data_IF_957453463395
#
_entry.id   IF_957453463395
#
_cell.length_a   1.000
_cell.length_b   1.000
_cell.length_c   1.000
_cell.angle_alpha   90.00
_cell.angle_beta   90.00
_cell.angle_gamma   90.00
#
_symmetry.space_group_name_H-M   'P 1'
#
loop_
_entity.id
_entity.type
_entity.pdbx_description
1 polymer ?
#
# COMPACT_ATOMS: atom_id res chain seq x y z
N UNK A 1 40.25 15.73 41.35
CA UNK A 1 39.07 15.47 42.12
C UNK A 1 37.97 16.08 40.64
N UNK A 2 37.62 14.40 40.99
CA UNK A 2 36.30 14.34 39.76
C UNK A 2 34.80 14.68 39.96
N UNK A 3 34.47 15.81 39.73
CA UNK A 3 33.13 15.98 39.79
C UNK A 3 32.17 15.10 39.60
N UNK A 4 31.29 14.44 40.18
CA UNK A 4 30.46 13.29 39.95
C UNK A 4 29.17 14.20 39.90
N UNK A 5 29.12 14.91 38.40
CA UNK A 5 27.59 15.44 38.00
C UNK A 5 26.78 14.05 37.73
N UNK A 6 25.98 13.85 38.29
CA UNK A 6 24.83 13.04 38.45
C UNK A 6 23.43 13.51 38.10
N UNK A 7 22.63 12.69 37.02
CA UNK A 7 21.50 13.58 36.34
C UNK A 7 20.58 13.29 37.47
N UNK A 8 19.51 14.39 37.56
CA UNK A 8 18.36 14.07 39.10
C UNK A 8 17.31 13.33 38.31
N UNK A 9 17.07 12.62 39.70
CA UNK A 9 15.50 11.75 39.73
C UNK A 9 14.24 12.16 39.14
N UNK A 10 14.49 13.86 39.22
CA UNK A 10 13.33 14.46 39.20
C UNK A 10 13.41 15.01 37.29
N UNK A 11 14.91 15.42 37.20
CA UNK A 11 15.14 15.71 35.92
C UNK A 11 14.51 14.08 34.63
N UNK A 12 14.55 13.09 35.03
CA UNK A 12 14.17 12.02 34.24
C UNK A 12 12.73 11.83 34.66
N UNK A 13 12.22 11.87 35.63
CA UNK A 13 10.92 11.74 36.30
C UNK A 13 9.88 12.72 35.32
N UNK A 14 10.19 13.75 35.04
CA UNK A 14 9.53 15.29 34.75
C UNK A 14 9.76 15.29 32.97
N UNK A 15 10.52 14.40 32.48
CA UNK A 15 11.34 14.33 30.70
C UNK A 15 9.86 13.10 30.67
N UNK A 16 10.04 12.08 31.56
CA UNK A 16 9.16 10.68 31.29
C UNK A 16 7.91 11.49 31.07
N UNK A 17 6.97 12.31 32.03
CA UNK A 17 5.91 12.57 31.89
C UNK A 17 5.28 13.04 31.47
N UNK A 18 6.23 14.18 30.46
CA UNK A 18 5.96 14.89 29.08
C UNK A 18 5.97 14.02 27.71
N UNK A 19 7.08 13.38 28.14
CA UNK A 19 6.72 12.31 26.74
C UNK A 19 5.67 10.99 26.57
N UNK A 20 5.50 11.11 27.93
CA UNK A 20 4.22 10.25 28.06
C UNK A 20 2.64 11.03 27.67
N UNK A 21 2.55 11.59 27.61
CA UNK A 21 1.37 12.93 27.34
C UNK A 21 1.73 13.10 25.98
N UNK A 22 3.02 13.35 25.03
CA UNK A 22 3.20 13.53 23.96
C UNK A 22 2.93 12.07 23.15
N UNK A 23 3.22 10.94 23.81
CA UNK A 23 3.30 9.69 23.11
C UNK A 23 1.71 9.10 22.97
N UNK A 24 0.87 9.52 24.44
CA UNK A 24 -0.91 9.53 24.10
C UNK A 24 -1.74 10.13 23.26
N UNK A 25 -0.96 11.19 22.44
CA UNK A 25 -1.85 12.04 21.84
C UNK A 25 -1.27 11.74 19.78
N UNK A 26 0.07 11.64 19.78
CA UNK A 26 1.05 11.22 18.76
C UNK A 26 0.74 9.55 18.29
N UNK A 27 0.34 8.90 19.01
CA UNK A 27 0.65 7.47 18.45
C UNK A 27 -1.19 7.16 18.12
N UNK A 28 -2.12 7.36 18.48
CA UNK A 28 -3.35 7.03 18.10
C UNK A 28 -3.46 8.06 16.06
N UNK A 29 -3.03 9.10 16.44
CA UNK A 29 -2.49 10.22 15.25
C UNK A 29 -2.16 9.47 14.17
N UNK A 30 -0.88 9.01 14.29
CA UNK A 30 0.03 8.64 13.29
C UNK A 30 -0.38 7.07 12.68
N UNK A 31 -1.19 6.80 13.24
CA UNK A 31 -1.22 5.17 12.78
C UNK A 31 -2.89 5.94 12.06
N UNK A 32 -3.76 6.03 12.75
CA UNK A 32 -5.27 6.88 11.47
C UNK A 32 -4.38 7.41 10.71
N UNK A 33 -2.81 8.38 10.53
CA UNK A 33 -2.57 8.88 8.96
C UNK A 33 -2.28 7.66 8.26
N UNK A 34 -1.28 6.73 8.77
CA UNK A 34 -0.75 5.36 8.24
C UNK A 34 -1.94 5.10 7.10
N UNK A 35 -3.34 4.01 7.77
CA UNK A 35 -3.99 3.73 7.26
C UNK A 35 -5.05 5.00 6.36
N UNK A 36 -4.62 6.13 6.22
CA UNK A 36 -5.63 6.69 5.35
C UNK A 36 -4.08 6.93 4.10
N UNK A 37 -2.94 6.78 4.34
CA UNK A 37 -2.01 6.96 3.31
C UNK A 37 -1.96 5.56 2.41
N UNK A 38 -2.03 4.61 3.05
CA UNK A 38 -2.22 3.49 2.57
C UNK A 38 -3.58 3.12 1.70
N UNK A 39 -4.58 3.45 2.16
CA UNK A 39 -5.94 4.04 1.32
C UNK A 39 -5.70 4.89 0.01
N UNK A 40 -5.13 5.87 -0.03
CA UNK A 40 -4.50 6.68 -1.31
C UNK A 40 -3.79 6.22 -1.72
N UNK A 41 -3.12 5.19 -1.33
CA UNK A 41 -1.88 4.59 -2.34
C UNK A 41 -2.37 3.44 -2.86
N UNK A 42 -3.84 3.00 -2.58
CA UNK A 42 -4.35 1.79 -3.06
C UNK A 42 -5.12 2.16 -4.35
N UNK A 43 -5.94 3.50 -3.93
CA UNK A 43 -6.52 4.57 -5.01
C UNK A 43 -5.58 4.80 -6.26
N UNK A 44 -4.31 4.93 -6.22
CA UNK A 44 -3.25 5.61 -7.29
C UNK A 44 -3.41 4.12 -7.71
N UNK A 45 -3.37 3.35 -7.57
CA UNK A 45 -2.88 1.80 -7.67
C UNK A 45 -3.78 1.15 -8.66
N UNK A 46 -5.01 1.60 -8.04
CA UNK A 46 -6.34 1.00 -8.77
C UNK A 46 -6.48 1.77 -9.90
N UNK A 47 -5.84 3.24 -10.17
CA UNK A 47 -6.26 3.65 -11.60
C UNK A 47 -5.28 3.27 -12.49
N UNK A 48 -3.96 2.99 -12.14
CA UNK A 48 -3.02 2.52 -13.02
C UNK A 48 -3.21 0.92 -13.43
N UNK A 49 -3.45 0.27 -12.72
CA UNK A 49 -4.17 -1.27 -13.19
C UNK A 49 -5.30 -0.81 -13.78
N UNK A 50 -6.32 0.04 -13.57
CA UNK A 50 -7.09 0.33 -14.63
C UNK A 50 -7.09 0.68 -16.44
N UNK A 51 -6.00 1.55 -15.69
CA UNK A 51 -5.49 2.13 -17.38
C UNK A 51 -4.46 0.74 -18.25
N UNK A 52 -3.80 -0.11 -17.42
CA UNK A 52 -2.91 -1.05 -17.62
C UNK A 52 -3.80 -2.52 -18.51
N UNK A 53 -4.75 -2.85 -17.71
CA UNK A 53 -5.96 -3.70 -18.13
C UNK A 53 -6.51 -2.91 -19.24
N UNK A 54 -7.20 -1.70 -19.60
CA UNK A 54 -7.84 -1.48 -20.52
C UNK A 54 -7.36 -1.26 -21.52
N UNK A 55 -5.91 -0.92 -21.56
CA UNK A 55 -4.34 -1.30 -23.11
C UNK A 55 -4.15 -2.98 -23.35
N UNK A 56 -4.22 -4.13 -22.18
CA UNK A 56 -4.15 -5.05 -22.51
C UNK A 56 -5.07 -5.47 -23.39
N UNK A 57 -6.55 -5.35 -22.40
CA UNK A 57 -7.84 -5.72 -23.60
C UNK A 57 -7.92 -5.54 -24.67
N UNK A 58 -7.44 -3.83 -24.77
CA UNK A 58 -7.71 -3.58 -26.32
C UNK A 58 -6.76 -4.45 -27.16
N UNK A 59 -5.59 -4.54 -26.59
CA UNK A 59 -5.04 -5.41 -27.44
C UNK A 59 -5.39 -7.28 -27.61
N UNK A 60 -5.66 -7.78 -26.63
CA UNK A 60 -6.36 -9.05 -26.53
C UNK A 60 -7.77 -8.80 -27.25
N UNK A 61 -8.41 -7.71 -28.13
CA UNK A 61 -9.53 -8.47 -28.59
C UNK A 61 -10.65 -7.95 -27.33
N UNK A 62 -10.57 -7.64 -26.56
CA UNK A 62 -11.50 -7.21 -25.23
C UNK A 62 -11.56 -8.65 -24.02
N UNK A 63 -10.46 -9.13 -24.39
CA UNK A 63 -10.31 -10.05 -23.14
C UNK A 63 -8.47 -9.76 -22.70
N UNK A 64 -8.08 -10.20 -21.47
CA UNK A 64 -6.49 -10.50 -21.32
C UNK A 64 -6.12 -12.18 -20.82
N UNK A 65 -5.01 -12.26 -21.16
CA UNK A 65 -4.63 -13.71 -21.26
C UNK A 65 -4.40 -14.59 -20.39
N UNK A 66 -3.96 -13.73 -19.25
CA UNK A 66 -3.42 -13.70 -17.81
C UNK A 66 -4.75 -13.55 -17.30
N UNK A 67 -4.86 -14.50 -16.13
CA UNK A 67 -6.20 -14.36 -15.32
C UNK A 67 -5.59 -14.06 -13.92
N UNK A 68 -5.49 -12.22 -12.52
CA UNK A 68 -5.71 -12.90 -11.72
C UNK A 68 -6.33 -12.81 -10.57
N UNK A 69 -7.20 -14.20 -10.99
CA UNK A 69 -8.49 -14.11 -10.24
C UNK A 69 -8.35 -14.83 -8.37
N UNK A 70 -7.23 -15.07 -8.42
CA UNK A 70 -6.86 -15.26 -6.95
C UNK A 70 -6.10 -13.72 -6.44
N UNK A 71 -6.31 -14.03 -5.26
CA UNK A 71 -5.84 -12.42 -4.44
C UNK A 71 -4.36 -12.56 -4.89
N UNK A 72 -3.62 -11.80 -5.21
CA UNK A 72 -2.47 -11.81 -5.47
C UNK A 72 -1.94 -10.18 -5.90
N UNK A 73 -0.63 -10.10 -5.79
CA UNK A 73 0.02 -8.88 -6.64
C UNK A 73 0.48 -8.98 -7.84
N UNK A 74 0.42 -7.80 -8.43
CA UNK A 74 0.84 -8.44 -10.10
C UNK A 74 1.83 -7.03 -10.35
N UNK A 75 2.91 -8.28 -10.95
CA UNK A 75 4.18 -7.42 -11.34
C UNK A 75 4.14 -7.10 -12.58
N UNK A 76 4.74 -5.82 -12.64
CA UNK A 76 5.42 -5.38 -13.91
C UNK A 76 6.48 -6.23 -14.28
N UNK A 77 6.03 -6.16 -15.45
CA UNK A 77 6.78 -7.60 -16.28
C UNK A 77 6.87 -7.09 -17.92
N UNK A 78 7.63 -5.77 -18.10
CA UNK A 78 7.54 -5.63 -19.91
C UNK A 78 7.86 -6.34 -20.95
N UNK A 79 8.25 -7.75 -20.54
CA UNK A 79 8.10 -8.81 -21.69
C UNK A 79 7.06 -9.87 -21.68
N UNK A 80 5.57 -9.53 -20.66
CA UNK A 80 4.57 -10.37 -20.81
C UNK A 80 3.53 -10.23 -22.35
N UNK A 81 3.03 -10.69 -22.61
CA UNK A 81 1.79 -10.39 -23.67
C UNK A 81 1.31 -9.40 -23.57
N UNK A 82 0.66 -8.88 -24.55
CA UNK A 82 0.11 -7.52 -25.21
C UNK A 82 -1.37 -7.15 -24.75
N UNK A 83 -1.74 -8.78 -24.07
CA UNK A 83 -2.97 -8.94 -23.13
C UNK A 83 -2.45 -8.88 -22.12
N UNK A 84 -1.24 -8.62 -21.59
CA UNK A 84 -1.59 -8.53 -20.50
C UNK A 84 -0.87 -7.44 -19.47
N UNK A 85 -1.90 -7.15 -18.50
CA UNK A 85 -1.97 -6.08 -17.75
C UNK A 85 -0.73 -5.81 -17.61
N UNK A 86 0.37 -6.75 -16.82
CA UNK A 86 1.34 -6.91 -16.36
C UNK A 86 2.30 -6.05 -17.09
N UNK A 87 2.28 -5.72 -18.25
CA UNK A 87 3.16 -5.03 -19.56
C UNK A 87 3.43 -3.96 -19.33
N UNK A 88 1.95 -3.29 -18.96
CA UNK A 88 1.68 -1.59 -18.81
C UNK A 88 1.81 -1.22 -17.40
N UNK A 89 2.51 -1.51 -16.58
CA UNK A 89 2.13 -1.58 -15.72
C UNK A 89 4.08 -0.18 -15.41
N UNK A 90 3.90 0.09 -14.85
CA UNK A 90 5.22 0.92 -14.42
C UNK A 90 6.05 0.49 -12.90
N UNK A 91 5.66 0.17 -12.43
CA UNK A 91 5.72 -0.40 -10.81
C UNK A 91 4.77 -1.75 -10.84
N UNK A 92 5.72 -2.79 -9.81
CA UNK A 92 4.73 -3.88 -9.19
C UNK A 92 3.58 -3.22 -8.11
N UNK A 93 2.43 -3.65 -8.13
CA UNK A 93 1.76 -3.56 -6.76
C UNK A 93 2.22 -3.50 -5.70
N UNK A 94 1.97 -2.65 -4.66
CA UNK A 94 2.40 -3.32 -2.99
C UNK A 94 0.90 -3.93 -2.54
N UNK A 95 -0.06 -3.35 -2.86
CA UNK A 95 -1.39 -4.35 -2.73
C UNK A 95 -1.34 -5.48 -3.56
N UNK A 96 -2.71 -6.13 -3.30
CA UNK A 96 -3.08 -8.02 -3.85
C UNK A 96 -3.81 -7.17 -5.08
N UNK A 97 -4.54 -7.81 -5.36
CA UNK A 97 -5.83 -7.20 -6.49
C UNK A 97 -6.01 -8.58 -7.11
N UNK A 98 -6.88 -8.39 -7.49
CA UNK A 98 -7.70 -9.75 -8.19
C UNK A 98 -8.30 -9.23 -9.41
N UNK A 99 -8.02 -10.19 -10.68
CA UNK A 99 -8.49 -9.30 -12.06
C UNK A 99 -9.04 -10.31 -12.94
N UNK A 100 -10.21 -10.49 -13.71
CA UNK A 100 -10.71 -11.29 -14.60
C UNK A 100 -10.48 -11.30 -15.76
N UNK A 101 -10.73 -12.56 -16.72
CA UNK A 101 -10.07 -12.23 -17.57
C UNK A 101 -10.96 -11.34 -18.86
N UNK A 102 -12.32 -10.87 -18.04
CA UNK A 102 -12.97 -9.78 -18.42
C UNK A 102 -12.62 -8.73 -18.30
N UNK A 103 -11.54 -8.42 -17.56
CA UNK A 103 -10.73 -7.23 -17.04
C UNK A 103 -11.62 -6.49 -15.73
N UNK A 104 -12.26 -7.16 -15.12
CA UNK A 104 -12.86 -7.11 -13.58
C UNK A 104 -11.67 -6.72 -13.22
N UNK A 105 -11.68 -5.16 -11.90
CA UNK A 105 -10.68 -5.65 -11.06
C UNK A 105 -11.44 -5.28 -9.84
N UNK A 106 -10.70 -6.04 -9.00
CA UNK A 106 -11.67 -5.57 -7.50
C UNK A 106 -10.22 -6.12 -6.35
N UNK A 107 -10.57 -5.20 -5.19
CA UNK A 107 -9.85 -5.39 -4.42
C UNK A 107 -8.87 -7.02 -3.61
N UNK A 108 -7.96 -6.85 -3.40
CA UNK A 108 -7.13 -8.51 -2.60
C UNK A 108 -7.67 -8.70 -1.86
N UNK A 109 -7.07 -9.49 -0.96
CA UNK A 109 -7.16 -9.61 0.79
C UNK A 109 -6.63 -8.62 1.67
N UNK A 110 -5.40 -8.00 1.14
CA UNK A 110 -4.59 -7.29 1.64
C UNK A 110 -4.69 -5.56 1.31
N UNK A 111 -5.63 -5.32 0.53
CA UNK A 111 -6.11 -4.02 0.04
C UNK A 111 -7.08 -3.44 1.06
N UNK A 112 -6.34 -1.89 1.35
CA UNK A 112 -6.68 -1.12 1.80
C UNK A 112 -8.47 -0.37 1.72
N UNK A 113 -8.89 -1.13 0.13
CA UNK A 113 -10.19 -0.40 -0.45
C UNK A 113 -10.87 -1.87 -0.57
N UNK A 114 -10.55 -3.16 0.26
CA UNK A 114 -11.37 -4.26 0.74
C UNK A 114 -12.55 -3.87 1.40
N UNK A 115 -13.90 -4.02 0.98
CA UNK A 115 -14.89 -4.02 1.79
C UNK A 115 -14.78 -4.80 2.97
N UNK A 116 -14.86 -4.54 4.03
CA UNK A 116 -14.64 -5.18 5.61
C UNK A 116 -16.48 -5.71 6.09
#
# INVERSE_FOLDING_TARGET
>A
MKKHRGFTLMEVLVVLAIFAVLAGIAIPNVLGYIGKADRSAALEEEHNLIVAVGVAMKQGGGAIVSDYTSSGKVYANAGAADDDPAKYLYNDTEFEWIITTDGVLTPGDDNPLKPT
#
